data_IF_686433777657
#
_entry.id   IF_686433777657
#
_cell.length_a   1.000
_cell.length_b   1.000
_cell.length_c   1.000
_cell.angle_alpha   90.00
_cell.angle_beta   90.00
_cell.angle_gamma   90.00
#
_symmetry.space_group_name_H-M   'P 1'
#
loop_
_entity.id
_entity.type
_entity.pdbx_description
1 polymer ?
#
# COMPACT_ATOMS: atom_id res chain seq x y z
N UNK A 1 -71.64 20.80 -40.19
CA UNK A 1 -70.54 20.70 -41.68
C UNK A 1 -69.28 21.60 -40.85
N UNK A 2 -68.28 21.12 -40.96
CA UNK A 2 -66.71 21.59 -41.13
C UNK A 2 -66.11 20.98 -40.02
N UNK A 3 -65.19 19.79 -40.43
CA UNK A 3 -63.99 19.23 -39.32
C UNK A 3 -63.16 20.24 -39.44
N UNK A 4 -62.64 20.23 -38.16
CA UNK A 4 -61.17 20.88 -37.70
C UNK A 4 -60.51 19.97 -37.21
N UNK A 5 -59.27 19.20 -37.77
CA UNK A 5 -58.20 18.32 -37.29
C UNK A 5 -57.30 19.10 -36.72
N UNK A 6 -57.10 18.34 -35.39
CA UNK A 6 -55.83 18.87 -34.72
C UNK A 6 -54.75 18.49 -34.75
N UNK A 7 -53.61 18.45 -35.80
CA UNK A 7 -52.38 17.76 -35.80
C UNK A 7 -51.72 18.09 -34.59
N UNK A 8 -51.32 16.93 -33.11
CA UNK A 8 -50.83 16.69 -32.18
C UNK A 8 -49.35 16.13 -32.66
N UNK A 9 -48.49 17.18 -32.38
CA UNK A 9 -47.05 17.06 -32.82
C UNK A 9 -46.50 16.82 -31.30
N UNK A 10 -45.95 15.07 -31.57
CA UNK A 10 -45.68 14.84 -29.94
C UNK A 10 -44.00 15.15 -30.09
N UNK A 11 -43.59 15.29 -29.34
CA UNK A 11 -42.16 16.07 -29.21
C UNK A 11 -41.57 14.92 -28.28
N UNK A 12 -40.80 14.00 -28.73
CA UNK A 12 -39.98 12.81 -28.56
C UNK A 12 -38.79 13.50 -27.65
N UNK A 13 -38.61 14.12 -26.58
CA UNK A 13 -37.39 14.52 -26.10
C UNK A 13 -36.53 13.00 -25.86
N UNK A 14 -35.38 12.38 -26.52
CA UNK A 14 -34.80 11.85 -25.94
C UNK A 14 -33.87 12.03 -24.48
N UNK A 15 -34.45 11.54 -23.87
CA UNK A 15 -32.99 12.05 -22.48
C UNK A 15 -31.99 10.79 -22.69
N UNK A 16 -30.67 11.04 -22.92
CA UNK A 16 -29.54 10.59 -23.41
C UNK A 16 -29.63 10.17 -21.46
N UNK A 17 -29.85 9.19 -20.82
CA UNK A 17 -28.87 8.89 -19.48
C UNK A 17 -27.75 8.75 -19.46
N UNK A 18 -26.35 9.70 -19.83
CA UNK A 18 -25.31 9.20 -19.29
C UNK A 18 -24.68 8.46 -18.70
N UNK A 19 -24.57 6.98 -18.44
CA UNK A 19 -24.08 6.14 -17.22
C UNK A 19 -22.66 6.76 -17.36
N UNK A 20 -21.88 7.00 -16.18
CA UNK A 20 -21.10 7.02 -15.77
C UNK A 20 -20.25 5.81 -15.94
N UNK A 21 -19.06 6.02 -16.76
CA UNK A 21 -18.32 4.72 -17.63
C UNK A 21 -17.62 5.10 -15.64
N UNK A 22 -17.84 4.01 -14.74
CA UNK A 22 -16.69 3.72 -13.94
C UNK A 22 -15.22 3.24 -14.72
N UNK A 23 -14.50 3.51 -15.15
CA UNK A 23 -13.21 2.80 -14.73
C UNK A 23 -12.79 1.47 -14.13
N UNK A 24 -13.15 0.37 -14.66
CA UNK A 24 -12.71 -0.74 -13.85
C UNK A 24 -11.26 -0.57 -13.44
N UNK A 25 -11.16 -1.00 -11.88
CA UNK A 25 -9.74 -0.97 -10.81
C UNK A 25 -9.32 -1.78 -11.63
N UNK A 26 -7.32 -1.61 -11.74
CA UNK A 26 -6.66 -2.48 -12.44
C UNK A 26 -7.03 -3.87 -11.47
N UNK A 27 -7.00 -4.85 -12.09
CA UNK A 27 -7.01 -5.98 -10.98
C UNK A 27 -5.71 -5.99 -10.44
N UNK A 28 -5.68 -6.70 -9.32
CA UNK A 28 -4.63 -7.10 -8.44
C UNK A 28 -3.72 -7.53 -8.73
N UNK A 29 -2.40 -7.50 -8.74
CA UNK A 29 -1.12 -8.78 -9.03
C UNK A 29 -1.78 -9.81 -8.87
N UNK A 30 -1.82 -10.96 -9.14
CA UNK A 30 -2.04 -12.59 -8.89
C UNK A 30 -0.82 -12.90 -8.08
N UNK A 31 0.45 -12.37 -8.45
CA UNK A 31 1.58 -12.94 -7.23
C UNK A 31 2.23 -11.18 -6.71
N UNK A 32 1.94 -10.81 -5.63
CA UNK A 32 3.00 -10.12 -5.34
C UNK A 32 4.59 -10.07 -5.61
N UNK A 33 4.55 -8.27 -6.01
CA UNK A 33 5.86 -8.46 -7.00
C UNK A 33 7.43 -8.78 -6.22
N UNK A 34 7.59 -8.71 -4.79
CA UNK A 34 8.58 -8.88 -4.04
C UNK A 34 8.56 -10.56 -3.98
N UNK A 35 7.37 -11.62 -4.58
CA UNK A 35 7.21 -12.43 -4.63
C UNK A 35 8.57 -12.89 -6.14
N UNK A 36 8.21 -12.57 -6.77
CA UNK A 36 8.89 -12.44 -8.39
C UNK A 36 10.38 -12.67 -7.78
N UNK A 37 10.51 -13.42 -8.95
CA UNK A 37 12.19 -13.95 -8.71
C UNK A 37 13.20 -12.93 -9.48
N UNK A 38 13.92 -12.61 -8.72
CA UNK A 38 14.50 -11.44 -8.65
C UNK A 38 14.50 -9.84 -8.81
N UNK A 39 13.11 -10.00 -8.30
CA UNK A 39 13.23 -8.86 -7.33
C UNK A 39 13.80 -8.55 -6.45
N UNK A 40 14.04 -6.91 -6.29
CA UNK A 40 15.28 -6.29 -5.34
C UNK A 40 14.79 -6.60 -4.31
N UNK A 41 16.25 -6.10 -2.67
CA UNK A 41 15.84 -6.13 -1.74
C UNK A 41 16.58 -4.73 -1.06
N UNK A 42 15.59 -4.07 -0.48
CA UNK A 42 16.24 -2.88 0.37
C UNK A 42 17.93 -3.46 1.14
N UNK A 43 18.98 -2.47 1.00
CA UNK A 43 20.27 -2.50 1.48
C UNK A 43 20.64 -2.23 3.53
N UNK A 44 19.65 -3.10 3.57
CA UNK A 44 19.50 -3.31 5.10
C UNK A 44 18.87 -4.34 5.08
N UNK A 45 19.14 -5.36 6.58
CA UNK A 45 18.69 -6.21 7.40
C UNK A 45 17.53 -6.15 7.81
N UNK A 46 16.48 -7.37 8.37
CA UNK A 46 15.31 -6.82 9.28
C UNK A 46 16.13 -6.51 10.90
N UNK A 47 17.10 -6.80 11.08
CA UNK A 47 17.63 -6.25 12.48
C UNK A 47 18.17 -5.18 12.73
N UNK A 48 18.93 -4.72 11.56
CA UNK A 48 19.42 -3.61 11.32
C UNK A 48 18.34 -2.33 11.01
N UNK A 49 17.20 -2.66 10.44
CA UNK A 49 15.64 -1.82 10.42
C UNK A 49 15.71 -1.63 11.30
N UNK A 50 14.96 -2.72 12.49
CA UNK A 50 14.07 -2.71 13.53
C UNK A 50 15.09 -1.79 14.88
N UNK A 51 16.59 -2.24 14.85
CA UNK A 51 17.69 -1.14 15.55
C UNK A 51 17.38 0.23 15.66
N UNK A 52 17.60 0.47 14.25
CA UNK A 52 17.85 2.08 13.75
C UNK A 52 16.15 2.61 13.62
N UNK A 53 14.92 2.12 13.47
CA UNK A 53 13.64 2.14 13.74
C UNK A 53 13.58 2.34 15.34
N UNK A 54 13.96 1.53 15.69
CA UNK A 54 13.33 1.76 17.27
C UNK A 54 14.24 2.90 18.10
N UNK A 55 15.71 3.25 17.65
CA UNK A 55 16.09 4.43 17.98
C UNK A 55 15.60 5.54 17.80
N UNK A 56 15.31 5.67 16.64
CA UNK A 56 14.58 7.05 16.20
C UNK A 56 13.25 7.11 16.35
N UNK A 57 12.15 6.11 16.53
CA UNK A 57 11.19 6.50 16.83
C UNK A 57 10.55 5.39 18.10
N UNK A 58 11.37 6.22 19.45
CA UNK A 58 11.22 4.88 20.78
C UNK A 58 9.68 5.30 21.49
N UNK A 59 8.94 5.89 20.91
CA UNK A 59 7.61 6.36 21.25
C UNK A 59 6.54 4.83 20.53
N UNK A 60 7.08 4.14 19.32
CA UNK A 60 6.35 3.18 18.67
C UNK A 60 7.42 1.93 18.39
N UNK A 61 8.04 1.24 19.35
CA UNK A 61 8.92 -0.09 19.48
C UNK A 61 8.48 -0.84 18.59
N UNK A 62 9.32 -1.60 17.81
CA UNK A 62 9.01 -2.78 17.11
C UNK A 62 9.34 -3.91 18.13
N UNK A 63 8.84 -4.76 18.34
CA UNK A 63 9.70 -6.42 19.02
C UNK A 63 10.03 -7.17 18.06
N UNK A 64 10.89 -7.87 18.60
CA UNK A 64 11.61 -8.95 17.93
C UNK A 64 10.48 -9.14 16.32
N UNK A 65 11.23 -9.51 15.08
CA UNK A 65 10.89 -10.19 14.10
C UNK A 65 10.32 -11.86 14.18
N UNK A 66 9.84 -12.38 14.03
CA UNK A 66 9.26 -13.84 14.43
C UNK A 66 9.19 -14.38 12.96
N UNK A 67 10.16 -15.83 12.71
CA UNK A 67 9.55 -16.47 11.47
C UNK A 67 8.07 -17.06 11.81
N UNK A 68 6.93 -16.73 10.33
CA UNK A 68 6.02 -16.64 9.87
C UNK A 68 6.66 -18.10 9.03
N UNK A 69 5.96 -19.56 10.05
CA UNK A 69 5.51 -20.66 9.05
C UNK A 69 4.52 -20.85 8.21
N UNK A 70 4.44 -20.47 6.51
CA UNK A 70 3.55 -20.74 5.64
C UNK A 70 3.72 -21.44 4.86
N UNK A 71 2.70 -22.63 4.63
CA UNK A 71 2.52 -23.47 3.34
C UNK A 71 2.82 -22.80 2.39
N UNK A 72 3.09 -21.56 2.05
CA UNK A 72 3.95 -20.91 0.63
C UNK A 72 4.75 -20.03 0.28
N UNK A 73 5.69 -21.08 1.26
CA UNK A 73 7.01 -20.60 1.48
C UNK A 73 7.86 -20.79 0.13
N UNK A 74 8.17 -19.59 -0.69
CA UNK A 74 8.99 -19.78 -1.89
C UNK A 74 9.91 -20.26 -0.98
N UNK A 75 11.09 -21.17 -2.34
CA UNK A 75 12.40 -21.06 -1.70
C UNK A 75 13.47 -20.12 -1.30
N UNK A 76 13.05 -19.25 -1.60
CA UNK A 76 14.20 -17.81 -1.77
C UNK A 76 14.01 -16.71 -0.77
N UNK A 77 12.68 -16.87 -0.27
CA UNK A 77 11.97 -16.11 0.89
C UNK A 77 11.75 -16.71 2.46
N UNK A 78 11.92 -15.98 3.36
CA UNK A 78 11.18 -15.96 4.60
C UNK A 78 10.07 -15.15 4.90
N UNK A 79 8.70 -15.40 5.86
CA UNK A 79 8.05 -14.12 5.86
C UNK A 79 8.24 -14.08 7.47
N UNK A 80 8.16 -12.92 8.35
CA UNK A 80 8.18 -12.58 9.57
C UNK A 80 7.73 -11.93 10.31
N UNK A 81 6.82 -11.49 11.43
CA UNK A 81 5.92 -10.66 12.06
C UNK A 81 6.59 -9.92 13.34
N UNK A 82 6.26 -9.20 13.85
CA UNK A 82 6.23 -8.52 14.79
C UNK A 82 4.62 -8.07 15.42
N UNK A 83 4.42 -8.47 16.46
CA UNK A 83 2.64 -8.22 17.07
C UNK A 83 3.25 -6.86 17.79
N UNK A 84 2.63 -5.90 17.53
CA UNK A 84 2.73 -4.39 18.22
C UNK A 84 1.41 -4.44 19.29
N UNK A 85 0.42 -4.87 18.68
CA UNK A 85 -0.68 -4.97 19.83
C UNK A 85 -1.99 -6.17 18.90
N UNK A 86 -3.21 -6.50 19.76
CA UNK A 86 -4.14 -7.37 19.66
C UNK A 86 -4.28 -6.95 18.05
N UNK A 87 -4.67 -5.58 17.37
CA UNK A 87 -5.02 -5.40 16.26
C UNK A 87 -3.55 -4.58 15.23
N UNK A 88 -2.82 -4.39 15.46
CA UNK A 88 -1.65 -4.08 15.04
C UNK A 88 -0.25 -4.98 14.62
N UNK A 89 -0.06 -5.35 13.23
CA UNK A 89 1.25 -6.35 13.05
C UNK A 89 2.26 -5.16 12.14
N UNK A 90 3.08 -5.58 12.33
CA UNK A 90 4.82 -5.31 11.69
C UNK A 90 4.74 -6.30 10.90
N UNK A 91 5.11 -7.00 9.58
CA UNK A 91 5.72 -8.33 8.82
C UNK A 91 6.24 -7.63 7.56
N UNK A 92 6.76 -8.67 7.22
CA UNK A 92 8.25 -8.72 6.31
C UNK A 92 8.51 -9.84 5.53
N UNK A 93 8.47 -9.61 4.06
CA UNK A 93 9.08 -10.76 3.38
C UNK A 93 10.83 -10.26 3.08
N UNK A 94 11.48 -11.16 3.87
CA UNK A 94 12.77 -11.27 3.53
C UNK A 94 13.45 -12.22 2.67
N UNK A 95 14.53 -12.07 2.32
CA UNK A 95 15.65 -12.79 1.39
C UNK A 95 16.28 -14.04 1.78
N UNK A 96 15.95 -14.90 2.08
CA UNK A 96 16.75 -15.80 2.32
C UNK A 96 18.04 -15.96 2.42
N UNK A 97 18.45 -16.10 3.69
CA UNK A 97 20.19 -16.16 4.04
C UNK A 97 20.77 -14.46 4.03
N UNK A 98 20.25 -13.78 3.62
CA UNK A 98 20.98 -12.31 3.83
C UNK A 98 20.13 -11.45 4.58
N UNK A 99 18.58 -12.07 5.04
CA UNK A 99 17.74 -11.22 5.59
C UNK A 99 17.54 -9.79 5.42
N UNK A 100 17.70 -9.68 3.82
CA UNK A 100 17.33 -8.02 3.79
C UNK A 100 15.84 -8.05 3.14
N UNK A 101 15.07 -6.99 3.34
CA UNK A 101 14.09 -6.60 3.04
C UNK A 101 13.33 -6.59 2.06
N UNK A 102 12.38 -7.42 1.44
CA UNK A 102 12.05 -7.74 0.10
C UNK A 102 10.21 -6.74 0.21
N UNK A 103 10.20 -6.78 1.20
CA UNK A 103 8.56 -6.14 1.73
C UNK A 103 8.66 -6.05 3.39
N UNK A 104 8.11 -4.41 3.62
CA UNK A 104 7.67 -4.24 5.04
C UNK A 104 6.09 -3.78 5.05
N UNK A 105 5.43 -4.02 6.38
CA UNK A 105 3.78 -3.88 5.85
C UNK A 105 3.78 -3.37 7.27
N UNK A 106 2.68 -2.55 7.74
CA UNK A 106 1.75 -2.56 8.95
C UNK A 106 0.56 -2.79 8.86
N UNK A 107 0.15 -3.51 9.54
CA UNK A 107 -1.65 -4.06 9.06
C UNK A 107 -2.44 -3.72 10.61
N UNK A 108 -3.41 -2.74 10.54
CA UNK A 108 -4.61 -2.79 11.06
C UNK A 108 -5.53 -3.59 11.05
N UNK A 109 -5.93 -4.17 12.05
CA UNK A 109 -7.36 -4.63 11.89
C UNK A 109 -7.99 -3.64 13.10
N UNK A 110 -9.27 -3.02 12.60
CA UNK A 110 -10.27 -2.25 13.22
C UNK A 110 -11.03 -3.15 13.95
N UNK A 111 -11.36 -2.07 14.85
CA UNK A 111 -11.59 -2.52 16.49
C UNK A 111 -13.39 -1.55 16.07
N UNK A 112 -14.12 -2.29 16.93
CA UNK A 112 -15.28 -1.13 17.47
C UNK A 112 -15.30 -0.94 18.97
N UNK A 113 -15.94 0.28 19.11
CA UNK A 113 -16.30 1.20 20.21
C UNK A 113 -15.23 2.34 20.32
N UNK A 114 -15.19 2.91 21.47
CA UNK A 114 -15.07 4.02 21.85
C UNK A 114 -13.33 4.62 21.45
N UNK A 115 -12.19 3.18 21.25
CA UNK A 115 -11.01 2.98 21.54
C UNK A 115 -10.82 2.66 19.99
N UNK A 116 -11.61 3.01 19.05
CA UNK A 116 -11.17 2.77 17.54
C UNK A 116 -10.77 4.02 17.01
N UNK A 117 -10.90 5.10 17.56
CA UNK A 117 -10.25 6.04 17.07
C UNK A 117 -8.65 6.32 17.25
N UNK A 118 -8.25 6.12 18.44
CA UNK A 118 -7.18 6.15 18.76
C UNK A 118 -6.31 5.00 18.26
N UNK A 119 -6.90 3.79 17.94
CA UNK A 119 -6.31 2.84 17.60
C UNK A 119 -5.77 2.78 16.04
N UNK A 120 -6.70 3.95 15.23
CA UNK A 120 -6.16 3.96 14.10
C UNK A 120 -5.72 4.69 13.84
N UNK A 121 -5.60 6.24 15.00
CA UNK A 121 -4.42 6.88 15.40
C UNK A 121 -3.41 6.34 15.42
N UNK A 122 -2.95 5.69 16.40
CA UNK A 122 -1.41 4.53 16.67
C UNK A 122 -0.97 4.23 15.23
N UNK A 123 -1.99 3.34 14.12
CA UNK A 123 -1.72 2.98 13.35
C UNK A 123 -0.94 3.72 12.43
N UNK A 124 -1.54 5.01 12.09
CA UNK A 124 -0.93 5.76 11.31
C UNK A 124 0.10 6.36 11.66
N UNK A 125 0.93 6.30 12.70
CA UNK A 125 1.78 6.68 13.37
C UNK A 125 3.26 5.50 12.96
N UNK A 126 2.58 4.26 13.25
CA UNK A 126 3.75 3.37 12.82
C UNK A 126 3.61 3.40 11.28
N UNK A 127 2.60 3.20 10.65
CA UNK A 127 2.76 3.68 9.08
C UNK A 127 3.30 4.73 8.21
N UNK A 128 3.16 5.88 9.16
CA UNK A 128 4.02 6.76 8.82
C UNK A 128 5.36 7.05 9.09
N UNK A 129 6.04 6.38 10.34
CA UNK A 129 7.08 6.09 10.80
C UNK A 129 7.80 4.71 9.67
N UNK A 130 7.58 3.54 9.46
CA UNK A 130 7.36 3.40 8.42
C UNK A 130 8.44 3.84 6.84
N UNK A 131 7.41 4.13 6.17
CA UNK A 131 7.24 4.86 5.61
C UNK A 131 8.93 5.73 5.74
N UNK A 132 8.40 7.06 6.33
CA UNK A 132 10.28 8.21 6.67
C UNK A 132 11.31 6.98 6.48
N UNK A 133 11.12 5.70 7.43
CA UNK A 133 12.32 5.03 7.54
C UNK A 133 12.97 4.47 6.05
N UNK A 134 12.36 4.26 4.98
CA UNK A 134 12.49 3.64 3.67
C UNK A 134 12.40 5.31 2.70
N UNK A 135 12.26 6.49 3.09
CA UNK A 135 12.09 7.54 2.69
C UNK A 135 13.05 8.86 3.57
N UNK A 136 14.13 8.33 4.06
CA UNK A 136 14.84 9.55 4.90
C UNK A 136 14.95 10.89 4.62
N UNK A 137 14.83 11.22 3.22
CA UNK A 137 14.54 12.60 3.10
C UNK A 137 13.24 13.46 3.18
N UNK A 138 12.32 12.78 3.47
CA UNK A 138 11.16 13.45 4.04
C UNK A 138 10.99 13.89 5.46
N UNK A 139 10.77 14.98 5.64
CA UNK A 139 10.56 15.02 7.43
C UNK A 139 9.11 14.29 7.83
N UNK A 140 9.26 14.10 9.12
CA UNK A 140 8.27 13.34 10.09
C UNK A 140 6.91 14.57 9.10
N UNK A 141 6.80 15.62 9.11
CA UNK A 141 5.13 16.00 8.70
C UNK A 141 5.27 15.63 7.41
N UNK A 142 6.38 15.58 6.19
CA UNK A 142 5.97 15.60 5.26
C UNK A 142 5.33 13.74 4.71
N UNK A 143 6.31 12.81 5.46
CA UNK A 143 5.82 11.60 5.67
C UNK A 143 4.47 11.35 6.49
N UNK A 144 3.91 12.02 6.92
CA UNK A 144 2.51 11.91 7.48
C UNK A 144 1.36 12.34 6.32
N UNK A 145 1.68 13.54 5.21
CA UNK A 145 1.08 14.32 4.31
C UNK A 145 1.32 13.18 3.07
N UNK A 146 2.46 12.32 2.95
CA UNK A 146 2.30 11.66 2.21
C UNK A 146 1.43 10.32 2.66
N UNK A 147 1.64 9.96 3.73
CA UNK A 147 0.73 8.74 4.21
C UNK A 147 -0.56 8.69 3.67
N UNK A 148 -0.76 10.24 3.81
CA UNK A 148 -2.82 10.46 4.12
C UNK A 148 -2.99 10.47 2.74
N UNK A 149 -2.38 11.31 1.54
CA UNK A 149 -2.17 11.04 0.39
C UNK A 149 -2.48 9.36 0.13
N UNK A 150 -1.77 8.69 0.05
CA UNK A 150 -1.86 7.51 -0.51
C UNK A 150 -2.94 6.84 -0.08
N UNK A 151 -3.62 7.22 1.31
CA UNK A 151 -4.28 6.65 1.94
C UNK A 151 -5.87 7.09 1.42
N UNK A 152 -5.92 8.36 1.19
CA UNK A 152 -7.01 9.19 0.32
C UNK A 152 -7.49 8.49 -1.19
N UNK A 153 -6.01 7.93 -1.50
CA UNK A 153 -6.30 7.28 -3.29
C UNK A 153 -6.47 5.85 -3.18
N UNK A 154 -5.82 5.23 -2.30
CA UNK A 154 -6.57 3.67 -1.86
C UNK A 154 -7.42 3.37 -1.17
N UNK A 155 -8.22 4.62 -0.75
CA UNK A 155 -9.55 4.01 0.03
C UNK A 155 -10.64 3.22 -0.57
N UNK A 156 -10.75 2.26 -0.14
CA UNK A 156 -12.06 0.92 -0.22
C UNK A 156 -10.93 0.36 -1.55
N UNK A 157 -9.85 0.31 -1.92
CA UNK A 157 -9.42 -0.31 -2.69
C UNK A 157 -8.41 -1.37 -2.21
N UNK A 158 -8.70 -2.67 -2.51
CA UNK A 158 -7.83 -3.74 -2.43
C UNK A 158 -6.65 -3.72 -2.71
N UNK A 159 -6.24 -2.75 -3.83
CA UNK A 159 -4.59 -3.10 -3.95
C UNK A 159 -4.66 -1.34 -5.13
N UNK A 160 -3.86 -0.87 -4.18
CA UNK A 160 -3.53 0.97 -4.78
C UNK A 160 -1.86 1.07 -4.49
N UNK A 161 -1.10 1.08 -5.66
CA UNK A 161 0.26 1.71 -6.00
C UNK A 161 0.68 2.97 -6.46
N UNK A 162 1.62 3.34 -5.37
CA UNK A 162 2.45 4.76 -6.34
C UNK A 162 3.64 4.14 -5.91
N UNK A 163 4.27 4.61 -7.25
CA UNK A 163 6.11 4.78 -7.11
C UNK A 163 6.73 5.85 -7.23
N UNK A 164 7.96 5.93 -6.10
CA UNK A 164 8.58 7.16 -6.11
C UNK A 164 9.64 6.68 -6.15
N UNK A 165 10.97 7.17 -7.20
CA UNK A 165 12.27 7.29 -7.10
C UNK A 165 12.60 5.02 -7.43
N UNK A 166 13.26 4.55 -5.87
CA UNK A 166 13.17 2.96 -6.13
C UNK A 166 12.36 2.93 -4.88
N UNK A 167 11.21 3.23 -4.49
CA UNK A 167 10.58 3.33 -3.76
C UNK A 167 9.19 2.76 -4.47
N UNK A 168 8.19 1.84 -3.93
CA UNK A 168 6.88 1.16 -4.27
C UNK A 168 6.13 1.49 -2.84
N UNK A 169 4.62 2.57 -2.53
CA UNK A 169 3.99 2.35 -1.50
C UNK A 169 2.94 1.27 -1.83
N UNK A 170 2.30 0.70 -0.88
CA UNK A 170 1.07 -0.20 -1.57
C UNK A 170 0.23 0.28 0.00
N UNK A 171 -1.02 0.13 -0.37
CA UNK A 171 -2.52 0.55 0.52
C UNK A 171 -3.28 -0.26 -0.13
N UNK A 172 -3.85 -1.85 0.44
CA UNK A 172 -4.91 -2.20 0.75
C UNK A 172 -5.69 -1.98 1.68
N UNK A 173 -6.88 -1.31 1.41
CA UNK A 173 -7.87 -0.81 2.32
C UNK A 173 -9.15 -2.27 1.78
N UNK A 174 -9.45 -2.98 2.74
CA UNK A 174 -10.31 -3.79 3.10
C UNK A 174 -11.82 -3.90 3.93
N UNK A 175 -11.30 -2.05 4.24
CA UNK A 175 -12.54 -1.81 4.97
C UNK A 175 -12.54 -2.59 6.42
N UNK A 176 -13.48 -3.29 6.87
CA UNK A 176 -13.62 -3.90 8.24
C UNK A 176 -12.58 -4.79 8.22
N UNK A 177 -12.14 -5.58 7.43
CA UNK A 177 -11.09 -6.30 7.41
C UNK A 177 -9.66 -6.29 7.48
N UNK A 178 -9.79 -5.37 7.17
CA UNK A 178 -8.11 -4.46 8.04
C UNK A 178 -7.50 -3.13 6.94
N UNK A 179 -6.61 -2.68 7.04
CA UNK A 179 -5.88 -1.58 6.27
C UNK A 179 -4.38 -1.55 6.54
N UNK A 180 -3.94 -2.09 5.20
CA UNK A 180 -2.57 -2.50 4.93
C UNK A 180 -1.59 -1.26 4.20
N UNK A 181 -0.52 -0.84 5.06
CA UNK A 181 0.33 -0.01 4.33
C UNK A 181 1.56 -0.92 4.01
N UNK A 182 2.31 -1.06 3.20
CA UNK A 182 3.36 -1.31 2.59
C UNK A 182 4.33 -1.02 2.00
N UNK A 183 5.24 -0.72 1.70
CA UNK A 183 6.68 -0.28 1.56
C UNK A 183 7.48 -1.33 0.50
N UNK A 184 7.74 -1.19 -0.34
CA UNK A 184 8.67 -2.45 -1.74
C UNK A 184 9.64 -1.25 -2.16
N UNK A 185 11.01 -2.35 -2.08
CA UNK A 185 11.68 -1.95 -3.48
C UNK A 185 11.62 -1.97 -4.43
N UNK A 186 11.81 -1.37 -5.68
CA UNK A 186 11.67 -1.68 -7.28
C UNK A 186 13.12 -1.06 -7.77
N UNK A 187 13.57 -2.16 -8.73
CA UNK A 187 14.61 -2.01 -9.63
C UNK A 187 14.30 -0.80 -10.71
N UNK A 188 15.31 0.11 -10.70
CA UNK A 188 15.09 1.50 -11.29
C UNK A 188 15.70 1.27 -13.22
N UNK A 189 14.58 1.21 -14.11
CA UNK A 189 14.62 0.55 -15.53
C UNK A 189 16.13 1.94 -15.88
N UNK A 190 17.46 1.40 -15.97
CA UNK A 190 18.50 2.32 -16.56
C UNK A 190 17.85 3.03 -17.94
N UNK A 191 17.49 4.24 -18.02
CA UNK A 191 17.29 4.75 -19.35
C UNK A 191 18.65 4.54 -20.80
N UNK A 192 18.42 3.59 -21.12
CA UNK A 192 19.64 3.65 -22.07
C UNK A 192 19.31 4.30 -23.26
N UNK A 193 19.49 5.90 -22.92
CA UNK A 193 19.67 6.89 -23.49
C UNK A 193 21.56 7.56 -23.72
N UNK A 194 22.12 6.49 -23.34
CA UNK A 194 23.26 6.64 -24.09
C UNK A 194 23.85 5.89 -24.97
N UNK A 195 22.91 5.72 -25.86
CA UNK A 195 23.32 5.00 -27.50
C UNK A 195 22.96 5.42 -28.73
N UNK A 196 23.21 6.62 -29.34
CA UNK A 196 22.87 7.02 -30.53
C UNK A 196 23.50 8.26 -30.77
N UNK A 197 24.92 8.67 -30.59
CA UNK A 197 25.68 9.23 -31.49
C UNK A 197 26.60 8.74 -32.23
N UNK A 198 26.27 8.35 -33.54
CA UNK A 198 27.71 8.17 -34.59
C UNK A 198 26.88 8.77 -35.58
#
# INVERSE_FOLDING_TARGET
MKNSAHLLFLCFAMLSAGFPLHAAEPPAPTTAPYLLAGAPSFDQSISQFRETFNKTNPTLPLDEFRAIDGARDTPNLTRAASKINENLYASTALERGTLKIKSMQITWLPIQGPEQKAAKAKALEYMSAVLQAFTPALTKKQSQQKLQKLLVAGKNKRYYTETEGAVRYVVADNGEKGLTFAVEPIKLALSDTLGGAN
#
